data_IF_602977956026
#
_entry.id   IF_602977956026
#
_cell.length_a   1.000
_cell.length_b   1.000
_cell.length_c   1.000
_cell.angle_alpha   90.00
_cell.angle_beta   90.00
_cell.angle_gamma   90.00
#
_symmetry.space_group_name_H-M   'P 1'
#
loop_
_entity.id
_entity.type
_entity.pdbx_description
1 polymer ?
#
# COMPACT_ATOMS: atom_id res chain seq x y z
N UNK A 1 22.34 19.63 -19.04
CA UNK A 1 23.55 18.57 -19.36
C UNK A 1 22.77 17.43 -19.40
N UNK A 2 22.73 16.47 -20.49
CA UNK A 2 21.87 15.30 -20.53
C UNK A 2 22.82 13.84 -20.34
N UNK A 3 22.28 13.19 -19.49
CA UNK A 3 23.41 12.01 -19.11
C UNK A 3 24.59 11.29 -20.16
N UNK A 4 24.00 11.38 -21.52
CA UNK A 4 24.64 11.17 -22.79
C UNK A 4 25.84 11.98 -22.75
N UNK A 5 25.77 13.59 -22.65
CA UNK A 5 26.64 14.71 -22.73
C UNK A 5 27.60 14.37 -21.43
N UNK A 6 27.39 13.82 -20.13
CA UNK A 6 27.96 13.72 -19.48
C UNK A 6 29.10 12.35 -19.35
N UNK A 7 27.92 11.47 -19.87
CA UNK A 7 29.25 10.02 -20.51
C UNK A 7 30.38 10.08 -21.31
N UNK A 8 29.85 11.15 -22.30
CA UNK A 8 30.81 11.44 -23.08
C UNK A 8 31.73 12.55 -22.66
N UNK A 9 31.92 13.32 -22.00
CA UNK A 9 32.73 14.28 -21.61
C UNK A 9 33.56 13.56 -20.43
N UNK A 10 33.11 12.64 -19.67
CA UNK A 10 33.89 11.75 -18.77
C UNK A 10 34.15 10.37 -19.03
N UNK A 11 33.91 9.80 -20.32
CA UNK A 11 35.10 9.04 -21.53
C UNK A 11 36.00 9.59 -21.59
N UNK A 12 35.38 10.78 -22.51
CA UNK A 12 37.00 11.94 -23.09
C UNK A 12 37.88 12.36 -21.91
N UNK A 13 37.54 12.87 -20.95
CA UNK A 13 38.26 13.22 -19.53
C UNK A 13 39.50 12.14 -19.23
N UNK A 14 38.59 10.67 -19.22
CA UNK A 14 39.22 9.63 -18.83
C UNK A 14 40.43 8.97 -19.98
N UNK A 15 40.30 9.53 -21.15
CA UNK A 15 40.93 8.83 -22.82
C UNK A 15 40.44 7.41 -22.81
N UNK A 16 39.12 7.64 -22.65
CA UNK A 16 38.70 6.13 -23.02
C UNK A 16 37.88 6.08 -24.41
N UNK A 17 37.33 5.09 -24.97
CA UNK A 17 36.90 4.88 -26.25
C UNK A 17 35.53 5.90 -26.30
N UNK A 18 35.40 6.88 -26.28
CA UNK A 18 33.93 7.85 -26.60
C UNK A 18 33.29 8.01 -27.55
N UNK A 19 33.29 6.87 -28.47
CA UNK A 19 31.98 7.07 -29.42
C UNK A 19 30.96 6.84 -29.12
N UNK A 20 29.61 7.06 -29.97
CA UNK A 20 28.19 6.98 -29.50
C UNK A 20 27.98 5.83 -29.51
N UNK A 21 28.19 4.42 -29.96
CA UNK A 21 27.67 3.91 -29.86
C UNK A 21 28.36 3.53 -27.95
N UNK A 22 29.74 3.41 -27.83
CA UNK A 22 30.14 3.35 -26.51
C UNK A 22 29.21 3.93 -25.49
N UNK A 23 29.60 5.24 -25.28
CA UNK A 23 28.29 6.31 -24.85
C UNK A 23 26.60 5.85 -24.48
N UNK A 24 26.34 5.57 -25.69
CA UNK A 24 24.70 4.97 -25.73
C UNK A 24 24.43 3.63 -24.86
N UNK A 25 25.66 2.55 -24.87
CA UNK A 25 25.74 1.39 -24.26
C UNK A 25 25.82 1.76 -22.74
N UNK A 26 26.68 2.75 -22.27
CA UNK A 26 26.86 2.59 -21.00
C UNK A 26 25.81 3.80 -20.68
N UNK A 27 25.00 4.49 -20.82
CA UNK A 27 23.73 4.89 -20.72
C UNK A 27 22.82 4.31 -20.81
N UNK A 28 22.48 2.78 -21.74
CA UNK A 28 21.85 2.04 -21.20
C UNK A 28 22.02 1.09 -19.66
N UNK A 29 23.49 0.77 -19.71
CA UNK A 29 23.82 0.06 -18.30
C UNK A 29 23.37 1.01 -16.79
N UNK A 30 23.32 2.11 -17.58
CA UNK A 30 23.39 3.13 -16.00
C UNK A 30 21.92 3.05 -15.70
N UNK A 31 21.17 3.42 -16.58
CA UNK A 31 19.51 3.09 -16.48
C UNK A 31 18.72 2.33 -16.24
N UNK A 32 19.49 1.04 -16.78
CA UNK A 32 19.10 -0.86 -15.91
C UNK A 32 19.54 -0.63 -14.71
N UNK A 33 18.36 -0.47 -13.63
CA UNK A 33 18.45 -0.88 -12.32
C UNK A 33 18.84 -2.29 -12.05
N UNK A 34 18.40 -3.04 -13.04
CA UNK A 34 18.93 -4.63 -12.88
C UNK A 34 20.07 -4.88 -12.87
N UNK A 35 21.17 -3.93 -12.80
CA UNK A 35 23.05 -4.50 -12.98
C UNK A 35 23.07 -4.16 -11.94
N UNK A 36 24.08 -4.64 -11.19
CA UNK A 36 24.80 -4.50 -9.99
C UNK A 36 26.66 -3.81 -10.48
N UNK A 37 26.54 -3.04 -9.77
CA UNK A 37 27.76 -2.42 -10.07
C UNK A 37 28.94 -2.92 -10.08
N UNK A 38 29.05 -3.91 -10.09
CA UNK A 38 30.40 -5.16 -10.61
C UNK A 38 29.98 -5.71 -12.35
N UNK A 39 28.77 -5.79 -12.44
CA UNK A 39 28.21 -6.09 -13.69
C UNK A 39 28.22 -4.49 -15.04
N UNK A 40 28.05 -4.15 -14.50
CA UNK A 40 28.58 -2.69 -15.23
C UNK A 40 29.88 -2.46 -15.37
N UNK A 41 30.70 -2.32 -14.30
CA UNK A 41 32.38 -2.50 -14.59
C UNK A 41 32.49 -3.48 -15.44
N UNK A 42 31.99 -4.82 -15.44
CA UNK A 42 32.74 -5.64 -16.16
C UNK A 42 31.94 -5.29 -17.46
N UNK A 43 31.09 -5.28 -17.58
CA UNK A 43 30.55 -5.13 -19.29
C UNK A 43 31.28 -3.96 -19.83
N UNK A 44 31.53 -2.88 -19.28
CA UNK A 44 32.05 -1.59 -19.90
C UNK A 44 33.35 -2.16 -20.17
N UNK A 45 34.04 -3.15 -19.14
CA UNK A 45 35.58 -3.27 -19.72
C UNK A 45 35.61 -4.07 -20.92
N UNK A 46 34.79 -5.56 -21.12
CA UNK A 46 34.73 -6.04 -21.73
C UNK A 46 34.28 -5.28 -23.01
N UNK A 47 33.71 -4.25 -23.30
CA UNK A 47 32.87 -3.23 -24.59
C UNK A 47 34.36 -3.10 -24.72
N UNK A 48 35.17 -2.28 -23.92
CA UNK A 48 36.51 -1.32 -24.43
C UNK A 48 37.93 -2.48 -24.93
N UNK A 49 37.42 -3.65 -24.54
CA UNK A 49 38.53 -4.94 -25.03
C UNK A 49 40.09 -4.35 -23.85
N UNK A 50 39.41 -4.06 -22.89
CA UNK A 50 40.43 -4.04 -22.00
C UNK A 50 40.52 -5.29 -20.87
N UNK A 51 41.91 -5.76 -20.91
CA UNK A 51 41.90 -6.67 -19.93
C UNK A 51 41.52 -6.55 -18.71
N UNK A 52 41.22 -7.54 -17.69
CA UNK A 52 40.57 -6.91 -16.42
C UNK A 52 42.00 -6.71 -15.29
N UNK A 53 43.58 -6.76 -16.15
CA UNK A 53 44.40 -6.64 -15.18
C UNK A 53 44.62 -5.21 -15.65
N UNK A 54 44.43 -4.64 -16.69
CA UNK A 54 44.82 -2.99 -16.91
C UNK A 54 43.75 -2.00 -15.53
N UNK A 55 44.96 -1.75 -14.66
CA UNK A 55 44.16 -1.40 -13.33
C UNK A 55 43.70 0.25 -13.58
N UNK A 56 44.65 0.98 -14.61
CA UNK A 56 44.33 1.94 -15.06
C UNK A 56 42.89 2.61 -15.79
N UNK A 57 42.59 1.33 -16.80
CA UNK A 57 41.18 1.55 -17.28
C UNK A 57 40.00 1.16 -16.53
N UNK A 58 40.29 0.10 -15.46
CA UNK A 58 39.10 -0.73 -14.45
C UNK A 58 38.89 0.84 -13.47
N UNK A 59 39.78 1.25 -12.87
CA UNK A 59 39.70 2.55 -12.06
C UNK A 59 39.05 4.08 -12.82
N UNK A 60 39.38 3.53 -14.16
CA UNK A 60 38.87 5.19 -15.14
C UNK A 60 37.15 4.95 -15.25
N UNK A 61 36.99 3.46 -15.37
CA UNK A 61 35.43 3.29 -15.21
C UNK A 61 34.76 3.73 -13.99
N UNK A 62 35.29 2.63 -12.74
CA UNK A 62 34.83 2.95 -11.56
C UNK A 62 34.68 4.39 -11.56
N UNK A 63 35.58 5.13 -11.38
CA UNK A 63 35.17 6.81 -11.38
C UNK A 63 34.02 7.69 -12.22
N UNK A 64 33.82 6.85 -13.51
CA UNK A 64 32.92 7.04 -14.51
C UNK A 64 31.66 6.85 -14.14
N UNK A 65 31.79 5.47 -13.09
CA UNK A 65 29.69 4.84 -12.76
C UNK A 65 29.85 5.64 -11.35
N UNK A 66 30.76 6.18 -10.67
CA UNK A 66 30.68 7.21 -9.37
C UNK A 66 29.64 8.24 -9.81
N UNK A 67 30.35 8.85 -10.66
CA UNK A 67 29.80 9.95 -11.01
C UNK A 67 28.78 10.17 -11.80
N UNK A 68 28.54 9.30 -12.53
CA UNK A 68 26.92 8.92 -13.27
C UNK A 68 25.88 8.56 -12.18
N UNK A 69 26.44 7.80 -11.14
CA UNK A 69 25.43 7.68 -10.16
C UNK A 69 25.35 8.45 -9.33
N UNK A 70 26.34 9.34 -9.08
CA UNK A 70 26.22 10.84 -8.46
C UNK A 70 25.08 11.80 -8.69
N UNK A 71 24.88 11.83 -10.69
CA UNK A 71 24.37 12.77 -11.08
C UNK A 71 22.66 12.45 -11.19
N UNK A 72 22.47 10.73 -11.63
CA UNK A 72 21.34 10.13 -10.99
C UNK A 72 20.69 10.33 -10.08
N UNK A 73 21.45 10.51 -8.51
CA UNK A 73 20.53 10.46 -7.35
C UNK A 73 20.45 11.86 -7.16
N UNK A 74 21.07 12.70 -8.32
CA UNK A 74 20.67 14.56 -8.19
C UNK A 74 19.10 14.79 -8.88
N UNK A 75 19.09 14.25 -10.06
CA UNK A 75 17.97 14.08 -10.92
C UNK A 75 16.78 13.61 -9.87
N UNK A 76 16.62 12.29 -9.18
CA UNK A 76 16.17 11.84 -8.45
C UNK A 76 15.77 12.39 -7.48
N UNK A 77 16.09 13.01 -6.85
CA UNK A 77 15.99 13.94 -5.47
C UNK A 77 15.42 15.55 -5.74
N UNK A 78 15.77 16.05 -7.31
CA UNK A 78 15.19 17.12 -7.28
C UNK A 78 13.91 16.61 -8.27
N UNK A 79 13.56 16.01 -8.56
CA UNK A 79 12.14 14.78 -8.74
C UNK A 79 11.66 14.82 -7.68
N UNK A 80 11.86 14.23 -6.86
CA UNK A 80 11.22 14.46 -5.50
C UNK A 80 10.71 15.82 -4.94
N UNK A 81 11.99 16.48 -4.96
CA UNK A 81 11.67 17.82 -4.11
C UNK A 81 10.48 18.66 -5.32
N UNK A 82 10.27 18.25 -6.25
CA UNK A 82 9.51 19.03 -7.30
C UNK A 82 8.07 18.31 -6.77
N UNK A 83 7.91 16.99 -6.89
CA UNK A 83 6.84 16.40 -6.48
C UNK A 83 6.30 16.56 -4.43
N UNK A 84 6.94 17.00 -3.92
CA UNK A 84 7.03 17.45 -2.69
C UNK A 84 6.16 18.80 -3.18
N UNK A 85 6.96 19.69 -3.43
CA UNK A 85 6.96 21.06 -4.40
C UNK A 85 5.10 20.80 -5.02
N UNK A 86 5.19 19.72 -5.88
CA UNK A 86 3.63 19.85 -5.97
C UNK A 86 2.51 19.54 -4.85
N UNK A 87 2.77 18.00 -4.48
CA UNK A 87 2.21 18.09 -3.10
C UNK A 87 1.63 19.46 -2.17
N UNK A 88 2.92 19.91 -2.08
CA UNK A 88 2.77 21.10 -1.04
C UNK A 88 1.93 22.30 -1.72
N UNK A 89 1.80 22.87 -2.82
CA UNK A 89 1.15 23.37 -4.05
C UNK A 89 -0.18 22.74 -4.10
N UNK A 90 -0.57 21.71 -4.40
CA UNK A 90 -1.91 20.87 -3.88
C UNK A 90 -2.57 20.55 -2.63
N UNK A 91 -1.98 21.23 -1.78
CA UNK A 91 -2.12 20.63 -0.48
C UNK A 91 -2.68 22.35 0.59
N UNK A 92 -1.84 23.48 -0.49
CA UNK A 92 -1.97 24.89 -0.56
C UNK A 92 -3.40 25.50 -1.12
N UNK A 93 -3.65 24.94 -2.16
CA UNK A 93 -4.83 25.07 -3.43
C UNK A 93 -6.05 24.09 -2.72
N UNK A 94 -6.08 23.09 -2.21
CA UNK A 94 -7.10 22.87 -0.94
C UNK A 94 -7.47 23.65 0.59
N UNK A 95 -6.67 23.92 0.86
CA UNK A 95 -6.84 25.05 1.84
C UNK A 95 -7.59 26.48 1.48
N UNK A 96 -7.37 27.05 0.33
CA UNK A 96 -7.57 28.19 -0.34
C UNK A 96 -9.37 28.05 -0.82
N UNK A 97 -9.47 26.59 -1.58
CA UNK A 97 -10.86 26.32 -1.37
C UNK A 97 -11.72 25.68 -0.10
N UNK A 98 -11.17 25.30 0.52
CA UNK A 98 -11.94 25.31 1.45
C UNK A 98 -12.14 26.47 2.62
N UNK A 99 -11.04 27.50 2.09
CA UNK A 99 -12.00 28.96 3.39
C UNK A 99 -12.67 29.64 2.40
N UNK A 100 -12.86 29.53 1.05
CA UNK A 100 -13.65 30.13 0.29
C UNK A 100 -14.93 29.39 -0.09
N UNK A 101 -15.28 28.28 0.73
CA UNK A 101 -16.27 27.80 0.99
C UNK A 101 -17.14 28.19 2.27
N UNK A 102 -16.88 28.98 2.98
CA UNK A 102 -17.47 29.77 3.78
C UNK A 102 -18.19 30.81 4.01
N UNK A 103 -19.23 30.62 2.30
CA UNK A 103 -20.29 31.61 1.73
C UNK A 103 -21.40 30.65 2.40
N UNK A 104 -22.09 30.85 3.53
CA UNK A 104 -23.34 30.36 4.22
C UNK A 104 -24.68 30.36 2.82
N UNK A 105 -24.46 29.43 2.86
CA UNK A 105 -25.87 28.65 1.40
C UNK A 105 -27.01 28.92 2.01
N UNK A 106 -27.73 29.29 1.27
CA UNK A 106 -29.07 29.72 1.71
C UNK A 106 -29.75 28.43 2.17
N UNK A 107 -30.81 27.35 2.66
CA UNK A 107 -31.48 26.61 2.84
C UNK A 107 -32.13 26.11 1.40
N UNK A 108 -32.81 27.12 0.70
CA UNK A 108 -33.05 26.59 -0.44
C UNK A 108 -32.00 26.24 -2.02
N UNK A 109 -30.35 26.81 -1.49
CA UNK A 109 -29.82 26.27 -2.11
C UNK A 109 -28.78 24.87 -2.07
N UNK A 110 -29.34 24.92 -0.80
CA UNK A 110 -29.08 22.94 -0.38
C UNK A 110 -29.94 22.62 -0.89
N UNK A 111 -30.95 22.32 -0.95
CA UNK A 111 -32.24 21.43 -1.08
C UNK A 111 -31.85 21.37 -3.09
N UNK A 112 -31.52 22.67 -3.69
CA UNK A 112 -31.63 22.27 -5.51
C UNK A 112 -30.29 21.48 -5.45
N UNK A 113 -29.08 21.78 -4.81
CA UNK A 113 -27.85 21.32 -4.52
C UNK A 113 -28.04 19.50 -4.29
N UNK A 114 -28.93 19.21 -3.63
CA UNK A 114 -29.22 17.80 -3.18
C UNK A 114 -29.97 17.44 -4.02
N UNK A 115 -31.20 18.17 -4.62
CA UNK A 115 -31.79 17.38 -5.56
C UNK A 115 -30.85 17.33 -7.24
N UNK A 116 -29.98 17.79 -7.48
CA UNK A 116 -29.31 17.92 -8.52
C UNK A 116 -28.17 16.84 -8.36
N UNK A 117 -27.65 16.41 -6.96
CA UNK A 117 -26.76 15.23 -6.92
C UNK A 117 -27.40 14.61 -6.71
N UNK A 118 -28.87 14.20 -5.94
CA UNK A 118 -29.70 13.14 -6.42
C UNK A 118 -30.34 12.43 -8.02
N UNK A 119 -29.91 13.76 -8.69
CA UNK A 119 -30.64 13.58 -10.36
C UNK A 119 -29.28 13.19 -10.82
N UNK A 120 -27.98 13.48 -10.86
CA UNK A 120 -26.51 13.17 -11.06
C UNK A 120 -26.38 11.40 -10.49
N UNK A 121 -27.07 11.32 -9.33
CA UNK A 121 -26.60 10.25 -8.97
C UNK A 121 -27.43 8.83 -9.67
N UNK A 122 -28.88 9.45 -9.63
CA UNK A 122 -29.49 8.56 -10.67
C UNK A 122 -29.46 7.91 -11.85
N UNK A 123 -29.36 8.16 -13.04
CA UNK A 123 -28.14 7.86 -14.33
C UNK A 123 -27.28 7.08 -14.05
N UNK A 124 -26.19 6.98 -12.73
CA UNK A 124 -25.06 6.10 -12.36
C UNK A 124 -25.60 4.85 -11.36
N UNK A 125 -26.50 4.91 -11.13
CA UNK A 125 -27.23 3.75 -10.05
C UNK A 125 -28.76 3.62 -10.56
N UNK A 126 -28.48 2.58 -11.55
CA UNK A 126 -29.83 1.49 -11.31
C UNK A 126 -29.94 0.89 -10.49
N UNK A 127 -31.48 1.17 -10.42
CA UNK A 127 -32.77 0.56 -9.38
C UNK A 127 -31.90 -0.35 -8.45
N UNK A 128 -31.37 -0.16 -7.25
CA UNK A 128 -31.75 -0.76 -5.93
C UNK A 128 -33.10 -1.13 -5.56
N UNK A 129 -33.59 -2.02 -6.10
CA UNK A 129 -34.55 -2.91 -5.64
C UNK A 129 -33.53 -4.34 -4.43
N UNK A 130 -34.53 -4.42 -3.65
CA UNK A 130 -33.57 -4.87 -2.41
C UNK A 130 -32.67 -6.12 -2.49
N UNK A 131 -31.24 -5.95 -2.60
CA UNK A 131 -30.24 -7.50 -3.31
C UNK A 131 -30.48 -8.45 -1.99
N UNK A 132 -31.25 -9.90 -2.54
CA UNK A 132 -31.17 -10.31 -1.41
C UNK A 132 -29.75 -11.12 -0.97
N UNK A 133 -30.03 -11.26 0.11
CA UNK A 133 -28.69 -12.05 0.22
C UNK A 133 -28.13 -12.98 0.04
N UNK A 134 -28.88 -13.54 -1.20
CA UNK A 134 -28.70 -14.47 -2.31
C UNK A 134 -27.62 -13.83 -3.20
N UNK A 135 -27.71 -12.56 -3.35
CA UNK A 135 -26.87 -11.49 -4.59
C UNK A 135 -25.95 -11.17 -3.93
N UNK A 136 -25.77 -11.07 -2.90
CA UNK A 136 -24.65 -10.31 -2.23
C UNK A 136 -23.97 -11.38 -1.95
N UNK A 137 -24.41 -12.78 -1.87
CA UNK A 137 -23.08 -13.90 -2.05
C UNK A 137 -22.81 -14.24 -3.27
N UNK A 138 -23.70 -14.32 -4.33
CA UNK A 138 -23.22 -14.50 -5.82
C UNK A 138 -21.97 -13.23 -6.34
N UNK A 139 -21.92 -12.10 -5.06
CA UNK A 139 -20.82 -11.25 -6.09
C UNK A 139 -19.64 -11.50 -5.19
N UNK A 140 -19.85 -11.88 -4.24
CA UNK A 140 -18.74 -12.13 -2.90
C UNK A 140 -18.05 -13.71 -3.82
N UNK A 141 -18.93 -14.69 -4.41
CA UNK A 141 -17.88 -15.72 -4.71
C UNK A 141 -17.87 -15.21 -6.49
N UNK A 142 -18.35 -14.40 -7.23
CA UNK A 142 -17.92 -13.18 -8.13
C UNK A 142 -16.33 -12.73 -8.48
N UNK A 143 -16.46 -12.16 -7.23
CA UNK A 143 -15.10 -11.66 -6.29
C UNK A 143 -13.84 -12.24 -6.04
N UNK A 144 -14.50 -13.39 -5.82
CA UNK A 144 -13.15 -14.09 -5.17
C UNK A 144 -13.01 -15.37 -6.19
N UNK A 145 -11.34 -14.58 -6.15
CA UNK A 145 -10.57 -15.66 -7.37
C UNK A 145 -10.13 -16.67 -6.95
N UNK A 146 -10.47 -17.46 -8.16
CA UNK A 146 -10.98 -19.14 -8.34
C UNK A 146 -9.37 -19.61 -6.65
N UNK A 147 -9.79 -20.40 -6.00
CA UNK A 147 -9.00 -20.88 -5.23
C UNK A 147 -7.74 -21.72 -5.47
N UNK A 148 -7.80 -21.85 -6.80
CA UNK A 148 -6.68 -22.21 -7.66
C UNK A 148 -5.47 -21.11 -8.03
N UNK A 149 -5.40 -20.17 -7.63
CA UNK A 149 -5.02 -18.71 -7.56
C UNK A 149 -4.18 -18.63 -6.52
N UNK A 150 -4.69 -19.35 -5.38
CA UNK A 150 -4.12 -19.25 -3.90
C UNK A 150 -3.30 -20.53 -3.28
N UNK A 151 -3.40 -21.36 -4.36
CA UNK A 151 -2.86 -22.54 -4.11
C UNK A 151 -1.02 -22.36 -4.28
N UNK A 152 -0.02 -22.61 -3.22
CA UNK A 152 1.71 -22.38 -3.47
C UNK A 152 1.81 -23.65 -4.41
N UNK A 153 2.00 -22.83 -5.64
CA UNK A 153 2.51 -24.02 -6.76
C UNK A 153 3.74 -24.64 -6.15
N UNK A 154 4.33 -24.99 -5.14
CA UNK A 154 5.12 -25.82 -4.87
C UNK A 154 4.60 -27.37 -3.82
N UNK A 155 3.74 -26.77 -3.79
CA UNK A 155 2.39 -27.75 -3.11
C UNK A 155 2.11 -28.66 -4.37
N UNK A 156 1.92 -28.60 -5.49
CA UNK A 156 1.76 -29.24 -6.53
C UNK A 156 2.46 -30.07 -7.81
N UNK A 157 1.87 -30.81 -8.16
CA UNK A 157 2.73 -31.94 -8.96
C UNK A 157 3.24 -31.02 -10.29
N UNK A 158 3.97 -31.11 -10.97
CA UNK A 158 4.70 -30.71 -12.54
C UNK A 158 3.30 -30.34 -13.09
N UNK A 159 2.98 -31.36 -13.49
CA UNK A 159 1.34 -31.62 -14.21
C UNK A 159 0.67 -30.82 -13.81
N UNK A 160 0.17 -30.53 -12.97
CA UNK A 160 -0.90 -29.47 -12.35
C UNK A 160 -0.52 -28.08 -12.09
N UNK A 161 0.82 -27.89 -11.87
CA UNK A 161 1.28 -26.52 -11.82
C UNK A 161 1.55 -26.14 -13.78
N UNK A 162 1.73 -26.75 -14.04
CA UNK A 162 1.78 -26.11 -16.02
C UNK A 162 0.32 -26.13 -16.26
N UNK A 163 -0.44 -26.74 -16.00
CA UNK A 163 -2.06 -26.51 -16.72
C UNK A 163 -2.66 -25.91 -15.46
N UNK A 164 -2.36 -25.21 -14.65
CA UNK A 164 -2.50 -23.94 -13.72
C UNK A 164 -1.99 -22.59 -14.43
N UNK A 165 -1.02 -22.84 -14.80
CA UNK A 165 -0.17 -21.52 -15.09
C UNK A 165 -0.55 -21.29 -16.69
N UNK A 166 -1.16 -22.35 -17.50
CA UNK A 166 -1.48 -22.02 -18.76
C UNK A 166 -2.81 -21.18 -18.94
N UNK A 167 -2.32 -19.94 -19.68
CA UNK A 167 -3.49 -18.85 -19.45
C UNK A 167 -3.89 -18.12 -18.79
N UNK A 168 -2.64 -18.55 -17.47
CA UNK A 168 -3.15 -17.40 -16.41
C UNK A 168 -1.72 -16.45 -16.86
N UNK A 169 -2.04 -15.11 -16.88
CA UNK A 169 -1.34 -14.11 -16.82
C UNK A 169 -0.70 -13.66 -15.30
N UNK A 170 0.94 -13.56 -15.45
CA UNK A 170 1.39 -14.01 -14.37
C UNK A 170 1.66 -12.58 -13.46
N UNK A 171 1.52 -11.46 -14.61
CA UNK A 171 0.98 -10.09 -14.39
C UNK A 171 -0.15 -9.38 -13.33
N UNK A 172 -1.03 -10.09 -13.76
CA UNK A 172 -2.58 -9.77 -13.14
C UNK A 172 -2.85 -10.84 -12.22
N UNK A 173 -1.87 -11.65 -11.38
CA UNK A 173 -1.55 -12.35 -10.29
C UNK A 173 -2.02 -11.88 -9.35
N UNK A 174 -2.57 -11.31 -7.74
CA UNK A 174 -2.78 -11.48 -7.42
C UNK A 174 -1.29 -10.90 -6.00
N UNK A 175 -0.92 -9.54 -5.67
CA UNK A 175 0.28 -10.12 -4.39
C UNK A 175 0.12 -11.14 -3.64
N UNK A 176 0.49 -12.04 -3.35
CA UNK A 176 0.00 -13.18 -2.79
C UNK A 176 0.73 -12.30 -0.64
N UNK A 177 1.63 -12.05 -1.02
CA UNK A 177 2.11 -10.93 0.23
C UNK A 177 1.03 -10.05 0.71
N UNK A 178 0.45 -9.55 -0.21
CA UNK A 178 -0.89 -8.41 0.23
C UNK A 178 -2.00 -9.02 0.90
N UNK A 179 -2.32 -10.72 0.27
CA UNK A 179 -3.16 -11.47 0.62
C UNK A 179 -3.11 -12.05 2.13
N UNK A 180 -1.81 -12.61 2.20
CA UNK A 180 -1.05 -13.12 4.01
C UNK A 180 -1.15 -12.02 4.52
N UNK A 181 -0.50 -10.55 4.44
CA UNK A 181 -0.43 -9.18 5.43
C UNK A 181 -2.25 -8.66 5.55
N UNK A 182 -2.76 -8.73 4.70
CA UNK A 182 -4.42 -8.43 4.71
C UNK A 182 -5.08 -9.71 5.64
N UNK A 183 -5.06 -10.72 5.71
CA UNK A 183 -5.47 -12.50 5.97
C UNK A 183 -4.74 -12.33 7.96
N UNK A 184 -3.90 -11.74 8.40
CA UNK A 184 -3.19 -11.63 9.08
C UNK A 184 -3.57 -10.43 9.81
N UNK A 185 -3.63 -9.29 8.86
CA UNK A 185 -3.91 -7.98 10.17
C UNK A 185 -5.90 -8.17 10.33
N UNK A 186 -6.68 -9.16 9.62
CA UNK A 186 -7.85 -9.39 9.93
C UNK A 186 -7.80 -10.17 11.13
N UNK A 187 -6.71 -11.57 11.32
CA UNK A 187 -6.71 -12.08 12.66
C UNK A 187 -6.48 -11.46 14.07
N UNK A 188 -5.62 -10.35 13.59
CA UNK A 188 -5.22 -9.39 15.01
C UNK A 188 -6.65 -8.84 15.17
N UNK A 189 -7.29 -7.66 14.30
CA UNK A 189 -8.67 -7.30 14.16
C UNK A 189 -9.69 -8.00 14.96
N UNK A 190 -9.81 -9.42 14.67
CA UNK A 190 -10.71 -10.84 14.71
C UNK A 190 -10.29 -10.75 16.63
N UNK A 191 -8.63 -10.97 16.50
CA UNK A 191 -8.42 -11.11 18.15
C UNK A 191 -8.82 -10.05 19.07
N UNK A 192 -8.75 -9.05 19.03
CA UNK A 192 -8.41 -7.63 19.52
C UNK A 192 -10.51 -7.29 19.87
N UNK A 193 -10.83 -7.50 19.13
CA UNK A 193 -12.74 -7.82 18.83
C UNK A 193 -12.93 -8.79 20.24
N UNK A 194 -12.39 -9.74 19.50
CA UNK A 194 -12.76 -11.04 20.96
C UNK A 194 -12.49 -11.14 22.34
N UNK A 195 -10.90 -10.38 22.63
CA UNK A 195 -10.46 -9.84 23.87
C UNK A 195 -11.49 -8.83 24.79
N UNK A 196 -11.65 -7.58 23.49
CA UNK A 196 -12.54 -6.50 24.28
C UNK A 196 -14.00 -7.07 24.36
N UNK A 197 -14.60 -7.85 23.57
CA UNK A 197 -15.76 -8.45 24.26
C UNK A 197 -16.01 -9.50 25.32
N UNK A 198 -14.57 -10.53 25.53
CA UNK A 198 -14.39 -11.32 26.60
C UNK A 198 -14.08 -10.34 27.98
N UNK A 199 -13.39 -9.19 27.73
CA UNK A 199 -13.19 -8.23 29.01
C UNK A 199 -14.84 -7.45 29.11
N UNK A 200 -16.03 -6.88 28.36
CA UNK A 200 -17.20 -6.73 28.62
C UNK A 200 -18.05 -7.57 29.32
N UNK A 201 -18.08 -8.90 28.91
CA UNK A 201 -18.59 -9.91 29.37
C UNK A 201 -18.37 -10.75 31.16
N UNK A 202 -16.63 -9.93 31.47
CA UNK A 202 -16.25 -10.03 32.64
C UNK A 202 -16.85 -8.78 33.52
N UNK A 203 -16.90 -7.77 33.05
CA UNK A 203 -17.23 -6.51 33.61
C UNK A 203 -18.64 -6.56 33.83
N UNK A 204 -19.53 -7.27 32.87
CA UNK A 204 -20.98 -7.09 32.98
C UNK A 204 -20.83 -8.45 34.16
N UNK A 205 -21.01 -9.40 34.41
CA UNK A 205 -20.32 -10.24 34.91
C UNK A 205 -20.44 -10.08 36.62
N UNK A 206 -19.21 -9.36 36.83
CA UNK A 206 -19.19 -8.34 38.18
C UNK A 206 -20.30 -7.93 38.80
N UNK A 207 -20.16 -6.77 38.09
CA UNK A 207 -21.38 -5.66 38.24
C UNK A 207 -22.88 -6.42 38.54
N UNK A 208 -23.25 -7.46 37.76
CA UNK A 208 -24.59 -8.44 38.24
C UNK A 208 -24.24 -8.72 39.46
N UNK A 209 -22.95 -9.46 39.85
CA UNK A 209 -22.85 -9.92 41.20
C UNK A 209 -22.96 -8.71 42.55
N UNK A 210 -22.25 -7.83 42.23
CA UNK A 210 -22.19 -6.79 42.64
C UNK A 210 -24.18 -6.33 43.07
N UNK A 211 -24.86 -6.46 42.49
CA UNK A 211 -26.06 -5.77 42.49
C UNK A 211 -26.78 -6.66 42.97
N UNK A 212 -26.68 -8.16 43.14
CA UNK A 212 -26.98 -9.49 43.55
C UNK A 212 -26.95 -9.35 45.15
N UNK A 213 -25.58 -8.81 45.40
CA UNK A 213 -24.93 -8.83 46.79
C UNK A 213 -25.75 -7.78 47.79
N UNK A 214 -25.54 -6.53 46.56
CA UNK A 214 -26.75 -5.57 47.32
C UNK A 214 -27.95 -5.77 47.46
N UNK A 215 -28.64 -6.37 46.92
CA UNK A 215 -29.96 -6.86 46.95
C UNK A 215 -30.43 -7.74 47.39
N UNK A 216 -29.30 -8.53 48.29
CA UNK A 216 -29.39 -9.69 48.90
C UNK A 216 -29.27 -8.93 50.71
N UNK A 217 -28.27 -8.17 50.65
CA UNK A 217 -28.47 -7.07 51.83
C UNK A 217 -29.28 -6.36 52.06
N UNK A 218 -30.05 -5.66 51.04
CA UNK A 218 -31.16 -5.50 51.25
C UNK A 218 -32.11 -5.77 51.89
N UNK A 219 -32.37 -7.09 51.10
CA UNK A 219 -33.83 -8.05 51.74
C UNK A 219 -33.52 -8.89 53.19
N UNK A 220 -31.97 -8.93 53.38
CA UNK A 220 -31.76 -9.02 54.49
C UNK A 220 -32.21 -7.98 56.22
N UNK A 221 -31.91 -6.66 55.75
CA UNK A 221 -32.38 -5.43 56.37
C UNK A 221 -33.77 -5.40 56.53
N UNK A 222 -34.43 -5.46 55.33
CA UNK A 222 -35.82 -5.41 55.26
C UNK A 222 -36.35 -6.75 56.06
N UNK A 223 -36.05 -7.71 56.06
CA UNK A 223 -36.50 -9.16 56.77
C UNK A 223 -36.01 -8.97 58.47
N UNK A 224 -34.70 -8.06 58.72
CA UNK A 224 -34.34 -7.42 60.37
C UNK A 224 -35.08 -6.64 60.76
N UNK A 225 -35.41 -6.27 60.03
CA UNK A 225 -36.44 -4.63 60.10
C UNK A 225 -37.79 -4.97 60.59
N UNK A 226 -38.70 -6.16 59.52
CA UNK A 226 -40.01 -6.73 59.61
C UNK A 226 -39.65 -7.72 61.15
N UNK A 227 -38.58 -8.16 61.52
CA UNK A 227 -38.19 -8.82 62.84
C UNK A 227 -38.31 -7.79 63.76
N UNK A 228 -38.22 -6.70 63.92
CA UNK A 228 -37.96 -6.03 65.15
C UNK A 228 -39.13 -5.19 65.01
N UNK A 229 -40.26 -5.18 63.83
CA UNK A 229 -41.58 -4.71 64.08
C UNK A 229 -42.59 -5.79 64.74
N UNK A 230 -41.93 -6.70 64.43
CA UNK A 230 -43.15 -7.78 64.97
C UNK A 230 -42.76 -8.29 66.46
N UNK A 231 -41.72 -7.71 67.35
CA UNK A 231 -40.85 -7.69 68.59
C UNK A 231 -41.62 -6.47 69.80
N UNK A 232 -42.01 -5.63 68.72
CA UNK A 232 -42.44 -3.78 69.44
C UNK A 232 -43.97 -4.00 69.27
#
# INVERSE_FOLDING_TARGET
MSLQELVAEQLGALSLRDDPDTVEFVVGLVEEESFEAEDRRSAILGMLEAEDDDVTTADAVDKLLEETSVYQDKVLAARRAAEEAEAAAAAAAAEEAAQSAGNKLSPADEAKRKAELLKASHPQYGYLEEETEADRLAREEAERAPDKALLDPRQMSKKQRKKALEGVDLLALPNLNKAHVDAAEKQRRAASASAAQAKKARDEADRKKQKDDEKRKLEEKRKKAQKVERKA
#
